data_IF_354831708307
#
_entry.id   IF_354831708307
#
_cell.length_a   1.000
_cell.length_b   1.000
_cell.length_c   1.000
_cell.angle_alpha   90.00
_cell.angle_beta   90.00
_cell.angle_gamma   90.00
#
_symmetry.space_group_name_H-M   'P 1'
#
loop_
_entity.id
_entity.type
_entity.pdbx_description
1 polymer ?
#
# COMPACT_ATOMS: atom_id res chain seq x y z
N UNK A 1 -11.66 12.29 -14.21
CA UNK A 1 -10.30 11.44 -14.51
C UNK A 1 -10.87 9.88 -15.21
N UNK A 2 -9.28 9.39 -15.48
CA UNK A 2 -9.65 7.92 -15.72
C UNK A 2 -8.40 7.54 -14.63
N UNK A 3 -8.97 6.50 -14.01
CA UNK A 3 -7.71 5.71 -12.89
C UNK A 3 -7.55 4.21 -13.48
N UNK A 4 -5.85 3.64 -13.40
CA UNK A 4 -5.54 2.97 -13.45
C UNK A 4 -4.48 2.70 -12.04
N UNK A 5 -4.75 0.68 -11.95
CA UNK A 5 -3.81 0.51 -10.56
C UNK A 5 -2.53 0.04 -11.45
N UNK A 6 -1.18 -0.01 -10.55
CA UNK A 6 -0.49 -0.88 -10.69
C UNK A 6 0.68 -0.66 -10.06
N UNK A 7 1.60 -2.06 -10.25
CA UNK A 7 2.81 -1.85 -8.80
C UNK A 7 3.89 -1.54 -9.14
N UNK A 8 4.57 -0.87 -8.33
CA UNK A 8 5.70 0.09 -8.53
C UNK A 8 6.60 -1.14 -8.93
N UNK A 9 7.29 -0.50 -9.46
CA UNK A 9 8.60 -1.45 -10.52
C UNK A 9 9.95 -1.04 -9.16
N UNK A 10 10.56 -2.27 -9.17
CA UNK A 10 11.82 -2.34 -8.38
C UNK A 10 12.69 -2.16 -9.02
N UNK A 11 12.65 -2.17 -10.33
CA UNK A 11 14.00 -2.08 -11.70
C UNK A 11 13.93 -1.37 -12.48
N UNK A 12 13.28 -0.27 -12.85
CA UNK A 12 12.57 0.53 -13.96
C UNK A 12 12.16 1.68 -13.06
N UNK A 13 13.00 2.54 -13.74
CA UNK A 13 12.59 4.27 -13.03
C UNK A 13 12.66 4.34 -11.56
N UNK A 14 13.35 3.84 -10.88
CA UNK A 14 13.20 4.10 -9.31
C UNK A 14 13.43 5.31 -8.71
N UNK A 15 14.13 5.80 -9.20
CA UNK A 15 14.19 7.35 -8.57
C UNK A 15 13.11 8.36 -9.06
N UNK A 16 12.82 7.66 -10.26
CA UNK A 16 10.80 8.59 -10.23
C UNK A 16 9.98 8.46 -9.33
N UNK A 17 10.19 6.82 -9.53
CA UNK A 17 9.01 6.29 -8.85
C UNK A 17 9.17 6.64 -7.19
N UNK A 18 10.46 7.21 -6.37
CA UNK A 18 10.55 7.22 -5.22
C UNK A 18 10.31 8.35 -4.93
N UNK A 19 10.27 9.45 -6.08
CA UNK A 19 10.14 10.78 -6.16
C UNK A 19 8.23 10.67 -5.43
N UNK A 20 7.81 10.29 -6.78
CA UNK A 20 5.97 9.92 -6.92
C UNK A 20 5.42 9.88 -5.52
N UNK A 21 6.05 8.35 -4.69
CA UNK A 21 5.85 7.54 -3.63
C UNK A 21 6.04 8.63 -2.48
N UNK A 22 6.69 9.31 -2.70
CA UNK A 22 7.17 10.59 -1.33
C UNK A 22 6.23 11.30 -1.42
N UNK A 23 6.17 12.34 -2.65
CA UNK A 23 4.99 12.93 -2.93
C UNK A 23 3.33 13.02 -2.33
N UNK A 24 3.33 11.33 -2.49
CA UNK A 24 1.88 11.00 -2.47
C UNK A 24 1.88 10.74 -0.78
N UNK A 25 2.82 9.76 0.00
CA UNK A 25 2.84 9.98 1.22
C UNK A 25 2.72 10.95 2.34
N UNK A 26 3.74 12.15 1.30
CA UNK A 26 3.77 13.00 2.78
C UNK A 26 2.10 13.66 2.07
N UNK A 27 1.51 13.98 1.46
CA UNK A 27 -0.21 14.73 1.37
C UNK A 27 -0.58 13.51 2.09
N UNK A 28 -0.75 12.13 2.25
CA UNK A 28 -1.69 11.54 2.87
C UNK A 28 -1.22 11.83 4.38
N UNK A 29 -0.16 12.31 4.98
CA UNK A 29 -0.15 12.38 6.23
C UNK A 29 -0.37 13.85 6.60
N UNK A 30 -0.23 15.08 5.27
CA UNK A 30 -1.24 15.99 5.97
C UNK A 30 -2.66 15.46 5.84
N UNK A 31 -3.36 14.78 4.73
CA UNK A 31 -4.50 14.81 4.28
C UNK A 31 -5.58 13.89 6.04
N UNK A 32 -4.23 12.60 6.42
CA UNK A 32 -4.86 11.70 7.52
C UNK A 32 -3.82 11.62 8.62
N UNK A 33 -3.51 12.70 9.51
CA UNK A 33 -2.16 11.99 10.44
C UNK A 33 -2.33 10.99 10.89
N UNK A 34 -3.70 10.82 11.62
CA UNK A 34 -4.13 9.98 12.37
C UNK A 34 -4.02 8.39 11.82
N UNK A 35 -4.47 8.37 10.55
CA UNK A 35 -4.25 7.13 9.70
C UNK A 35 -2.72 6.05 9.82
N UNK A 36 -1.62 7.03 9.90
CA UNK A 36 -0.68 6.68 9.80
C UNK A 36 0.42 6.85 11.61
N UNK A 37 1.35 5.67 11.37
CA UNK A 37 2.10 5.50 12.32
C UNK A 37 3.38 6.35 12.44
N UNK A 38 3.62 7.17 11.32
CA UNK A 38 5.00 8.48 11.25
C UNK A 38 3.86 10.06 10.95
N UNK A 39 4.67 11.16 11.19
CA UNK A 39 3.73 12.20 11.06
C UNK A 39 4.56 12.96 9.51
N UNK A 40 3.93 13.94 9.24
CA UNK A 40 4.19 14.82 7.56
C UNK A 40 5.79 15.37 8.19
N UNK A 41 6.02 16.26 9.75
CA UNK A 41 7.34 16.94 10.08
C UNK A 41 8.20 15.80 10.63
N UNK A 42 7.93 14.90 10.60
CA UNK A 42 9.14 13.67 10.31
C UNK A 42 9.51 12.79 8.85
N UNK A 43 8.71 12.29 8.00
CA UNK A 43 9.04 11.97 7.05
C UNK A 43 9.22 13.21 5.65
N UNK A 44 9.00 14.59 5.81
CA UNK A 44 9.51 15.35 5.22
C UNK A 44 11.04 15.89 5.18
N UNK A 45 11.58 15.68 6.01
CA UNK A 45 12.64 15.67 6.71
C UNK A 45 14.16 14.23 6.58
N UNK A 46 12.69 13.38 5.59
CA UNK A 46 13.65 12.23 4.75
C UNK A 46 14.81 12.64 3.78
N UNK A 47 15.63 11.76 3.26
CA UNK A 47 16.61 12.44 2.11
C UNK A 47 15.94 11.55 1.09
N UNK A 48 16.13 12.16 -0.10
CA UNK A 48 15.66 10.84 -1.27
C UNK A 48 15.78 9.36 -1.34
N UNK A 49 16.89 9.06 -0.84
CA UNK A 49 17.78 7.81 -0.40
C UNK A 49 16.65 6.87 0.42
N UNK A 50 16.21 7.44 1.58
CA UNK A 50 15.34 6.60 2.33
C UNK A 50 14.36 6.58 1.46
N UNK A 51 13.60 7.05 0.59
CA UNK A 51 12.42 6.85 -0.14
C UNK A 51 12.42 6.02 -1.47
N UNK A 52 13.71 5.97 -2.12
CA UNK A 52 14.05 4.61 -2.37
C UNK A 52 14.31 3.25 -1.73
N UNK A 53 14.83 3.39 -0.69
CA UNK A 53 14.98 2.05 0.01
C UNK A 53 13.91 1.69 0.08
N UNK A 54 12.50 2.43 0.70
CA UNK A 54 11.43 1.81 0.80
C UNK A 54 10.35 0.83 -0.24
N UNK A 55 10.72 1.67 -1.43
CA UNK A 55 10.08 1.23 -2.51
C UNK A 55 10.51 -0.55 -3.12
N UNK A 56 12.12 -0.47 -2.77
CA UNK A 56 12.74 -1.21 -2.72
C UNK A 56 12.96 -2.60 -1.78
N UNK A 57 12.76 -2.09 -0.70
CA UNK A 57 12.45 -3.52 0.29
C UNK A 57 12.02 -4.71 -0.29
N UNK A 58 12.81 -5.62 -0.02
CA UNK A 58 12.65 -6.75 -0.95
C UNK A 58 11.25 -7.58 0.13
N UNK A 59 11.03 -7.62 1.07
CA UNK A 59 10.04 -7.78 1.96
C UNK A 59 8.56 -6.95 1.34
N UNK A 60 8.45 -6.27 1.05
CA UNK A 60 7.21 -5.30 0.13
C UNK A 60 7.23 -5.52 -1.04
N UNK A 61 5.41 -5.31 -1.48
CA UNK A 61 5.05 -4.72 -2.46
C UNK A 61 4.53 -3.48 -2.69
N UNK A 62 4.85 -2.86 -3.21
CA UNK A 62 4.02 -1.23 -3.38
C UNK A 62 3.22 -1.22 -4.64
N UNK A 63 1.84 -0.79 -4.63
CA UNK A 63 0.92 -0.66 -5.23
C UNK A 63 0.30 0.81 -5.60
N UNK A 64 0.12 1.28 -6.65
CA UNK A 64 -0.62 2.88 -6.70
C UNK A 64 -2.05 2.79 -7.30
N UNK A 65 -2.71 4.02 -7.48
CA UNK A 65 -3.70 4.00 -8.45
C UNK A 65 -3.02 5.37 -8.67
N UNK A 66 -3.50 5.78 -10.25
CA UNK A 66 -2.82 6.95 -10.86
C UNK A 66 -3.99 7.32 -11.64
N UNK A 67 -4.35 8.86 -11.31
CA UNK A 67 -4.99 9.65 -12.24
C UNK A 67 -4.94 10.08 -13.51
N UNK A 68 -5.65 9.91 -14.22
CA UNK A 68 -4.57 10.48 -15.75
C UNK A 68 -6.43 11.40 -15.99
N UNK A 69 -5.92 12.58 -16.71
CA UNK A 69 -7.14 13.58 -17.09
C UNK A 69 -7.20 12.80 -18.44
N UNK A 70 -8.83 12.90 -18.77
CA UNK A 70 -9.54 12.17 -19.88
C UNK A 70 -8.91 13.46 -20.76
N UNK A 71 -8.99 14.75 -20.90
CA UNK A 71 -8.52 15.69 -22.10
C UNK A 71 -7.29 16.21 -21.20
N UNK A 72 -6.36 15.76 -21.53
CA UNK A 72 -4.85 16.49 -21.53
C UNK A 72 -4.81 18.01 -21.81
N UNK A 73 -4.98 18.77 -21.22
CA UNK A 73 -4.12 20.34 -21.29
C UNK A 73 -2.80 19.90 -21.16
N UNK A 74 -1.78 21.05 -21.91
CA UNK A 74 -0.82 21.08 -21.58
C UNK A 74 0.15 20.81 -20.32
N UNK A 75 -1.21 21.52 -18.71
CA UNK A 75 -0.94 21.26 -17.71
C UNK A 75 -1.25 19.56 -17.23
N UNK A 76 -1.61 18.97 -17.69
CA UNK A 76 -2.20 17.75 -17.04
C UNK A 76 -1.59 16.99 -17.05
N UNK A 77 -0.57 17.08 -16.11
CA UNK A 77 0.08 15.19 -16.03
C UNK A 77 -0.50 13.97 -15.17
N UNK A 78 -0.18 12.74 -15.28
CA UNK A 78 -0.99 11.97 -14.72
C UNK A 78 0.11 11.62 -13.10
N UNK A 79 -1.25 11.24 -12.33
CA UNK A 79 -0.73 11.91 -10.88
C UNK A 79 -0.87 10.66 -10.12
N UNK A 80 -0.06 10.24 -8.99
CA UNK A 80 -0.70 9.22 -7.72
C UNK A 80 -1.60 9.38 -6.66
N UNK A 81 -2.35 9.04 -7.07
CA UNK A 81 -3.54 9.28 -6.22
C UNK A 81 -4.18 8.51 -4.90
N UNK A 82 -3.35 7.15 -4.76
CA UNK A 82 -3.67 6.62 -3.62
C UNK A 82 -2.41 5.17 -3.70
N UNK A 83 -2.58 4.58 -2.89
CA UNK A 83 -1.45 3.59 -2.95
C UNK A 83 -1.54 2.60 -1.39
N UNK A 84 -1.26 1.46 -1.45
CA UNK A 84 -1.41 0.03 -0.67
C UNK A 84 0.13 -0.63 -1.12
N UNK A 85 0.45 -1.10 0.37
CA UNK A 85 1.47 -2.01 0.42
C UNK A 85 1.32 -3.28 0.97
N UNK A 86 2.13 -4.65 0.35
CA UNK A 86 1.64 -5.71 0.86
C UNK A 86 3.23 -6.19 1.27
N UNK A 87 3.36 -6.63 2.70
CA UNK A 87 4.23 -7.05 3.25
C UNK A 87 4.28 -8.57 3.81
N UNK A 88 5.60 -9.04 3.24
CA UNK A 88 5.66 -10.62 3.34
C UNK A 88 6.79 -11.09 2.22
N UNK A 89 6.13 -12.72 1.82
CA UNK A 89 5.47 -13.17 2.72
C UNK A 89 6.51 -13.32 4.29
N UNK A 90 5.63 -13.70 5.40
CA UNK A 90 5.93 -13.69 7.02
C UNK A 90 6.12 -14.88 7.25
N UNK A 91 6.70 -15.24 7.92
CA UNK A 91 6.83 -16.60 8.94
C UNK A 91 5.33 -16.61 9.61
N UNK A 92 5.11 -17.99 10.10
CA UNK A 92 4.41 -17.97 10.99
C UNK A 92 4.28 -17.49 12.29
N UNK A 93 5.45 -17.39 13.16
CA UNK A 93 5.86 -16.56 13.94
C UNK A 93 5.38 -15.29 13.80
N UNK A 94 6.15 -14.65 13.05
CA UNK A 94 6.05 -13.15 13.23
C UNK A 94 4.74 -12.23 12.54
N UNK A 95 3.84 -13.21 11.91
CA UNK A 95 2.20 -13.20 11.53
C UNK A 95 1.51 -13.47 12.75
N UNK A 96 1.74 -14.45 13.73
CA UNK A 96 1.01 -15.10 14.76
C UNK A 96 0.56 -13.43 15.69
N UNK A 97 -0.64 -13.53 15.86
CA UNK A 97 -0.84 -12.68 17.24
C UNK A 97 -0.99 -13.42 18.59
N UNK A 98 -1.72 -12.47 19.74
CA UNK A 98 -1.77 -12.87 20.86
C UNK A 98 -3.19 -13.34 20.83
N UNK A 99 -3.04 -14.57 21.84
CA UNK A 99 -4.34 -15.27 21.71
C UNK A 99 -5.81 -13.90 22.02
N UNK A 100 -4.99 -13.05 22.56
CA UNK A 100 -6.48 -11.66 22.40
C UNK A 100 -7.08 -11.43 21.49
N UNK A 101 -6.47 -11.72 20.03
CA UNK A 101 -7.04 -11.10 18.96
C UNK A 101 -7.67 -12.00 18.12
N UNK A 102 -8.45 -12.91 18.52
CA UNK A 102 -9.68 -13.95 18.30
C UNK A 102 -9.32 -14.31 16.69
N UNK A 103 -7.96 -14.18 16.31
CA UNK A 103 -7.44 -14.82 14.77
C UNK A 103 -7.48 -16.28 14.85
N UNK A 104 -7.67 -16.63 13.69
CA UNK A 104 -7.53 -18.36 13.63
C UNK A 104 -5.67 -18.24 13.41
N UNK A 105 -5.17 -19.58 14.25
CA UNK A 105 -3.70 -19.63 13.98
C UNK A 105 -3.65 -20.12 12.79
N UNK A 106 -2.37 -19.18 12.50
CA UNK A 106 -1.98 -19.15 10.91
C UNK A 106 -1.41 -21.67 10.83
N UNK A 107 -1.47 -21.92 9.24
CA UNK A 107 -1.37 -23.13 9.21
C UNK A 107 0.71 -22.84 9.35
N UNK A 108 1.36 -23.90 8.70
CA UNK A 108 3.01 -23.97 8.66
C UNK A 108 3.10 -23.09 7.32
N UNK A 109 4.45 -22.56 7.73
CA UNK A 109 5.34 -22.11 6.54
C UNK A 109 5.62 -22.26 4.92
N UNK A 110 5.17 -23.64 4.97
CA UNK A 110 5.25 -24.94 3.89
C UNK A 110 3.66 -25.04 3.26
N UNK A 111 2.86 -24.31 4.22
CA UNK A 111 1.56 -24.46 3.63
C UNK A 111 0.71 -23.25 2.85
N UNK A 112 0.90 -22.53 3.62
CA UNK A 112 0.58 -21.13 3.31
C UNK A 112 1.59 -19.87 3.32
N UNK A 113 1.20 -18.66 2.28
CA UNK A 113 2.02 -17.45 2.31
C UNK A 113 1.16 -16.70 3.22
N UNK A 114 1.64 -15.18 3.89
CA UNK A 114 1.29 -14.55 5.06
C UNK A 114 1.57 -12.92 4.73
N UNK A 115 0.56 -12.09 4.46
CA UNK A 115 0.89 -11.43 4.14
C UNK A 115 0.09 -10.08 4.49
N UNK A 116 0.83 -9.02 5.20
CA UNK A 116 0.20 -7.70 5.80
C UNK A 116 0.20 -6.43 4.99
N UNK A 117 -1.15 -6.20 4.61
CA UNK A 117 -1.61 -4.97 3.98
C UNK A 117 -1.63 -3.86 4.67
N UNK A 118 -0.99 -2.64 4.17
CA UNK A 118 -0.30 -1.69 4.80
C UNK A 118 -0.58 -0.33 4.54
N UNK A 119 -0.76 0.51 4.75
CA UNK A 119 -0.55 1.50 4.48
C UNK A 119 -1.77 2.37 2.87
N UNK A 120 -2.62 1.34 3.52
CA UNK A 120 -3.75 1.89 2.63
C UNK A 120 -4.35 3.05 2.71
N UNK A 121 -4.55 4.19 1.40
CA UNK A 121 -4.82 5.01 1.52
C UNK A 121 -5.16 5.54 -0.10
N UNK A 122 -6.52 6.70 -0.23
CA UNK A 122 -7.04 7.02 -1.32
C UNK A 122 -6.43 8.63 -0.86
N UNK A 123 -6.15 9.56 -1.64
CA UNK A 123 -6.57 11.19 -1.33
C UNK A 123 -8.19 11.87 -1.64
N UNK A 124 -8.55 12.46 -0.38
CA UNK A 124 -9.71 12.90 -0.25
C UNK A 124 -10.37 12.95 -1.50
N UNK A 125 -9.63 14.33 -2.31
CA UNK A 125 -10.24 14.18 -3.69
C UNK A 125 -10.70 13.49 -4.60
N UNK A 126 -10.24 12.53 -4.40
CA UNK A 126 -10.15 11.13 -5.41
C UNK A 126 -11.47 9.89 -4.39
N UNK A 127 -11.28 10.31 -3.09
CA UNK A 127 -12.26 9.23 -2.80
C UNK A 127 -13.49 8.91 -2.62
N UNK A 128 -14.21 8.24 -2.68
CA UNK A 128 -15.75 8.02 -2.77
C UNK A 128 -16.07 6.80 -3.69
N UNK A 129 -15.11 7.06 -4.79
CA UNK A 129 -15.06 5.87 -6.55
C UNK A 129 -14.84 4.87 -6.38
N UNK A 130 -14.81 3.90 -5.23
CA UNK A 130 -14.66 2.23 -4.81
C UNK A 130 -13.30 2.26 -4.79
N UNK A 131 -12.28 3.14 -5.70
CA UNK A 131 -10.33 3.15 -6.05
C UNK A 131 -10.10 2.55 -4.63
N UNK A 132 -10.04 2.55 -3.63
CA UNK A 132 -9.56 1.55 -2.81
C UNK A 132 -9.68 0.42 -2.78
N UNK A 133 -11.28 -0.31 -3.07
CA UNK A 133 -11.57 -1.48 -3.22
C UNK A 133 -10.88 -1.98 -4.62
N UNK A 134 -10.48 -1.41 -5.47
CA UNK A 134 -9.88 -1.91 -7.00
C UNK A 134 -8.38 -1.99 -6.65
N UNK A 135 -7.84 -1.05 -6.08
CA UNK A 135 -6.59 -1.12 -5.51
C UNK A 135 -6.23 -1.94 -4.79
N UNK A 136 -6.98 -2.51 -3.62
CA UNK A 136 -7.05 -4.08 -2.93
C UNK A 136 -6.99 -4.90 -3.87
N UNK A 137 -7.95 -5.22 -5.20
CA UNK A 137 -7.89 -6.24 -5.69
C UNK A 137 -6.68 -6.53 -6.72
N UNK A 138 -6.46 -5.08 -6.92
CA UNK A 138 -4.95 -5.51 -7.83
C UNK A 138 -3.73 -6.00 -7.13
N UNK A 139 -3.80 -5.52 -6.01
CA UNK A 139 -2.59 -5.53 -4.89
C UNK A 139 -2.47 -7.89 -4.93
N UNK A 140 -4.46 -8.28 -4.50
CA UNK A 140 -4.47 -9.36 -4.38
C UNK A 140 -4.38 -10.41 -5.58
N UNK A 141 -4.65 -9.78 -6.54
CA UNK A 141 -4.50 -10.23 -7.95
C UNK A 141 -3.16 -10.52 -8.53
N UNK A 142 -2.10 -9.46 -7.83
CA UNK A 142 -0.66 -9.73 -7.38
C UNK A 142 -0.44 -11.21 -6.94
N UNK A 143 -0.75 -11.44 -5.66
CA UNK A 143 -0.68 -12.52 -5.17
C UNK A 143 -0.93 -13.73 -5.40
N UNK A 144 -2.20 -13.74 -5.98
CA UNK A 144 -2.94 -14.96 -6.65
C UNK A 144 -1.85 -15.44 -7.99
N UNK A 145 -1.31 -14.59 -8.62
CA UNK A 145 -0.33 -14.86 -9.52
C UNK A 145 0.92 -14.99 -9.39
N UNK A 146 1.75 -14.73 -8.38
CA UNK A 146 2.70 -14.74 -8.10
C UNK A 146 3.06 -15.59 -6.62
N UNK A 147 2.11 -16.32 -5.92
CA UNK A 147 2.27 -17.33 -4.59
C UNK A 147 3.07 -18.71 -5.26
N UNK A 148 3.87 -18.70 -4.37
CA UNK A 148 4.86 -19.84 -4.50
C UNK A 148 4.12 -20.72 -3.60
N UNK A 149 3.09 -20.82 -2.79
CA UNK A 149 2.14 -21.57 -1.90
C UNK A 149 1.06 -22.02 -2.50
N UNK A 150 0.72 -23.31 -1.89
CA UNK A 150 -1.14 -22.99 -2.44
C UNK A 150 -1.96 -22.41 -1.97
N UNK A 151 -2.07 -21.95 -0.66
CA UNK A 151 -3.10 -20.74 -0.20
C UNK A 151 -1.85 -19.12 -0.13
N UNK A 152 -2.87 -18.15 -0.16
CA UNK A 152 -2.12 -16.82 0.49
C UNK A 152 -3.39 -16.44 1.55
N UNK A 153 -2.92 -15.93 3.17
CA UNK A 153 -3.76 -15.10 3.76
C UNK A 153 -3.32 -13.67 3.79
N UNK A 154 -4.01 -12.71 3.83
CA UNK A 154 -3.90 -11.44 3.80
C UNK A 154 -4.44 -10.53 4.89
N UNK A 155 -4.01 -9.95 5.76
CA UNK A 155 -4.74 -9.26 7.13
C UNK A 155 -4.12 -7.89 6.93
N UNK A 156 -5.15 -6.78 7.26
CA UNK A 156 -5.23 -5.78 7.50
C UNK A 156 -5.56 -5.51 8.77
N UNK A 157 -4.69 -4.73 9.60
CA UNK A 157 -4.83 -3.98 11.05
C UNK A 157 -6.00 -2.34 10.68
N UNK A 158 -6.88 -2.76 12.09
CA UNK A 158 -7.12 -0.76 11.52
C UNK A 158 -6.93 -1.23 13.29
N UNK A 159 -6.34 0.64 13.06
CA UNK A 159 -6.11 1.23 14.75
C UNK A 159 -7.96 1.58 14.99
N UNK A 160 -8.54 1.47 16.09
CA UNK A 160 -9.92 1.33 16.24
C UNK A 160 -10.39 2.78 16.22
N UNK A 161 -9.76 3.95 16.22
CA UNK A 161 -9.93 5.20 16.11
C UNK A 161 -10.24 5.47 14.39
N UNK A 162 -9.89 4.55 13.26
CA UNK A 162 -9.96 4.79 12.32
C UNK A 162 -11.35 4.26 11.52
N UNK A 163 -12.43 5.38 12.08
CA UNK A 163 -13.87 4.58 11.55
C UNK A 163 -14.50 4.91 10.18
N UNK A 164 -13.17 5.27 9.36
CA UNK A 164 -13.82 5.32 7.79
C UNK A 164 -13.67 4.12 7.60
N UNK A 165 -13.15 2.93 8.20
CA UNK A 165 -12.52 1.49 7.48
C UNK A 165 -13.76 0.93 8.16
N UNK A 166 -14.78 0.67 9.11
CA UNK A 166 -15.63 -0.44 10.02
C UNK A 166 -16.70 0.05 9.26
N UNK A 167 -17.40 0.04 8.33
CA UNK A 167 -18.75 0.39 7.83
C UNK A 167 -19.36 -0.26 6.83
#
# INVERSE_FOLDING_TARGET
MRYSFSRISKTDSVEWAASKYRDLRLRALKASPESFASTYEIESRFMEAVWKDRILQQDRENFVCLATPVEPDASSSVQWVGQVTLRGPASKEDFTLSQDSDQPLPSEDDEEERWQMLSLFILPDHASQGLGQSLCREAIKYLQENRQKPKAIVRLMVKPQNTATVH
#
